data_IF_502728707669
#
_entry.id   IF_502728707669
#
_cell.length_a   1.000
_cell.length_b   1.000
_cell.length_c   1.000
_cell.angle_alpha   90.00
_cell.angle_beta   90.00
_cell.angle_gamma   90.00
#
_symmetry.space_group_name_H-M   'P 1'
#
loop_
_entity.id
_entity.type
_entity.pdbx_description
1 polymer ?
#
# COMPACT_ATOMS: atom_id res chain seq x y z
N UNK A 1 13.15 -37.95 -47.00
CA UNK A 1 13.07 -38.72 -45.94
C UNK A 1 12.69 -37.36 -45.14
N UNK A 2 11.54 -37.46 -44.05
CA UNK A 2 10.88 -36.44 -43.21
C UNK A 2 10.71 -36.79 -41.92
N UNK A 3 10.08 -37.74 -41.74
CA UNK A 3 9.99 -38.32 -40.45
C UNK A 3 10.00 -37.72 -39.05
N UNK A 4 11.20 -37.59 -38.86
CA UNK A 4 11.85 -37.58 -37.60
C UNK A 4 11.28 -36.05 -37.27
N UNK A 5 10.84 -34.90 -37.88
CA UNK A 5 10.67 -33.22 -37.34
C UNK A 5 8.89 -33.31 -36.80
N UNK A 6 7.95 -34.73 -37.36
CA UNK A 6 6.71 -34.67 -37.24
C UNK A 6 6.86 -35.56 -35.62
N UNK A 7 7.66 -36.31 -35.50
CA UNK A 7 7.88 -36.86 -34.21
C UNK A 7 8.17 -35.63 -33.02
N UNK A 8 9.39 -34.83 -33.36
CA UNK A 8 9.78 -34.10 -32.44
C UNK A 8 8.37 -32.60 -32.25
N UNK A 9 7.74 -32.22 -33.22
CA UNK A 9 6.43 -31.40 -33.07
C UNK A 9 5.37 -31.86 -32.26
N UNK A 10 5.06 -33.25 -32.83
CA UNK A 10 3.92 -34.09 -31.74
C UNK A 10 4.28 -34.12 -30.10
N UNK A 11 5.60 -34.57 -30.07
CA UNK A 11 6.21 -34.39 -28.43
C UNK A 11 6.58 -33.28 -27.53
N UNK A 12 6.50 -32.58 -28.96
CA UNK A 12 6.79 -30.75 -27.81
C UNK A 12 5.45 -30.22 -27.30
N UNK A 13 4.31 -30.93 -28.39
CA UNK A 13 2.86 -30.30 -28.09
C UNK A 13 2.51 -31.08 -26.83
N UNK A 14 2.33 -32.32 -26.75
CA UNK A 14 2.26 -33.03 -25.33
C UNK A 14 3.08 -32.41 -24.20
N UNK A 15 4.15 -31.89 -24.44
CA UNK A 15 5.16 -31.57 -22.84
C UNK A 15 4.40 -30.02 -22.78
N UNK A 16 4.00 -29.13 -23.94
CA UNK A 16 3.24 -28.20 -23.13
C UNK A 16 1.94 -28.16 -23.01
N UNK A 17 1.30 -29.43 -23.40
CA UNK A 17 -0.01 -29.33 -22.64
C UNK A 17 0.33 -29.93 -21.44
N UNK A 18 0.79 -30.73 -20.86
CA UNK A 18 1.22 -31.42 -19.37
C UNK A 18 1.73 -30.47 -18.52
N UNK A 19 2.46 -29.45 -18.89
CA UNK A 19 3.15 -28.18 -18.49
C UNK A 19 1.76 -26.78 -18.29
N UNK A 20 0.93 -26.85 -18.83
CA UNK A 20 -0.33 -26.04 -19.27
C UNK A 20 -1.27 -26.55 -17.60
N UNK A 21 -1.13 -27.89 -17.57
CA UNK A 21 -2.61 -28.86 -16.73
C UNK A 21 -1.32 -28.59 -15.53
N UNK A 22 -0.26 -28.60 -15.60
CA UNK A 22 0.54 -28.30 -14.25
C UNK A 22 0.40 -27.35 -13.32
N UNK A 23 0.23 -26.17 -14.35
CA UNK A 23 0.22 -24.88 -13.98
C UNK A 23 -1.08 -24.38 -13.80
N UNK A 24 -2.06 -24.89 -14.12
CA UNK A 24 -3.64 -25.00 -13.93
C UNK A 24 -4.17 -25.72 -12.90
N UNK A 25 -3.34 -26.93 -12.60
CA UNK A 25 -3.75 -27.05 -11.28
C UNK A 25 -2.93 -26.66 -10.42
N UNK A 26 -2.44 -26.48 -10.30
CA UNK A 26 -1.17 -25.97 -9.38
C UNK A 26 -1.94 -24.51 -8.81
N UNK A 27 -2.50 -23.60 -9.79
CA UNK A 27 -3.36 -22.13 -9.58
C UNK A 27 -4.80 -22.86 -9.03
N UNK A 28 -5.63 -23.57 -9.29
CA UNK A 28 -6.86 -24.14 -8.70
C UNK A 28 -6.70 -24.70 -7.62
N UNK A 29 -5.51 -25.21 -6.91
CA UNK A 29 -5.15 -25.88 -5.90
C UNK A 29 -4.63 -24.18 -5.01
N UNK A 30 -3.53 -23.48 -5.10
CA UNK A 30 -3.51 -22.85 -4.44
C UNK A 30 -4.79 -21.54 -5.09
N UNK A 31 -5.46 -21.24 -5.30
CA UNK A 31 -6.89 -20.51 -5.43
C UNK A 31 -7.75 -20.67 -4.50
N UNK A 32 -8.40 -22.47 -4.82
CA UNK A 32 -9.06 -22.76 -3.77
C UNK A 32 -8.54 -22.67 -2.16
N UNK A 33 -7.25 -23.26 -1.99
CA UNK A 33 -6.64 -23.06 -0.56
C UNK A 33 -7.04 -21.35 -0.04
N UNK A 34 -6.86 -20.47 -0.77
CA UNK A 34 -6.64 -19.27 -0.42
C UNK A 34 -8.38 -18.70 0.04
N UNK A 35 -9.54 -18.94 -0.95
CA UNK A 35 -10.40 -18.87 -0.93
C UNK A 35 -11.31 -19.82 0.25
N UNK A 36 -11.13 -21.10 0.41
CA UNK A 36 -11.33 -21.77 1.68
C UNK A 36 -10.64 -21.06 3.24
N UNK A 37 -9.63 -20.32 2.99
CA UNK A 37 -8.99 -19.73 4.22
C UNK A 37 -8.86 -17.77 4.24
N UNK A 38 -10.74 -17.78 3.74
CA UNK A 38 -10.55 -16.08 3.64
C UNK A 38 -10.35 -15.50 4.81
N UNK A 39 -10.97 -15.80 6.09
CA UNK A 39 -11.08 -15.16 6.66
C UNK A 39 -9.90 -14.78 7.41
N UNK A 40 -8.72 -15.69 7.44
CA UNK A 40 -7.09 -15.46 7.96
C UNK A 40 -6.74 -14.72 6.76
N UNK A 41 -6.76 -14.93 5.71
CA UNK A 41 -6.35 -13.64 4.83
C UNK A 41 -6.54 -12.47 4.81
N UNK A 42 -8.09 -11.81 4.94
CA UNK A 42 -8.64 -10.68 5.73
C UNK A 42 -7.82 -10.08 6.56
N UNK A 43 -7.36 -11.35 8.10
CA UNK A 43 -6.98 -10.81 9.26
C UNK A 43 -5.52 -10.55 8.91
N UNK A 44 -4.78 -11.09 8.28
CA UNK A 44 -3.15 -11.08 7.62
C UNK A 44 -3.62 -9.75 6.65
N UNK A 45 -3.64 -9.15 5.98
CA UNK A 45 -4.20 -8.07 5.12
C UNK A 45 -4.68 -6.92 6.10
N UNK A 46 -5.35 -7.01 6.97
CA UNK A 46 -5.72 -6.12 8.45
C UNK A 46 -4.37 -5.59 9.02
N UNK A 47 -3.57 -6.36 9.60
CA UNK A 47 -2.22 -6.68 10.16
C UNK A 47 -1.62 -6.23 9.41
N UNK A 48 -1.46 -6.74 8.31
CA UNK A 48 -0.24 -5.94 7.19
C UNK A 48 -0.67 -4.33 6.95
N UNK A 49 -1.50 -3.78 7.24
CA UNK A 49 -2.24 -1.98 7.09
C UNK A 49 -2.00 -1.97 8.07
N UNK A 50 -1.99 -2.23 9.43
CA UNK A 50 -1.73 -1.98 10.96
C UNK A 50 0.00 -1.86 11.01
N UNK A 51 1.04 -3.25 10.64
CA UNK A 51 2.18 -3.14 11.07
C UNK A 51 3.03 -2.76 9.65
N UNK A 52 2.49 -2.71 8.65
CA UNK A 52 3.33 -2.78 7.37
C UNK A 52 4.03 -4.00 6.81
N UNK A 53 4.69 -4.74 8.22
CA UNK A 53 5.62 -6.08 7.94
C UNK A 53 4.97 -7.29 8.72
N UNK A 54 4.89 -8.49 8.51
CA UNK A 54 5.18 -9.42 9.19
C UNK A 54 5.83 -10.23 9.15
N UNK A 55 6.43 -11.15 10.41
CA UNK A 55 7.36 -12.53 10.05
C UNK A 55 6.19 -13.54 10.09
N UNK A 56 7.47 -14.52 9.87
CA UNK A 56 6.53 -15.94 9.47
C UNK A 56 6.14 -16.64 10.50
N UNK A 57 6.44 -16.41 11.54
CA UNK A 57 5.90 -16.64 13.14
C UNK A 57 4.38 -15.82 13.56
N UNK A 58 4.64 -14.79 13.03
CA UNK A 58 2.91 -14.07 13.45
C UNK A 58 2.05 -14.19 12.01
N UNK A 59 3.24 -14.45 11.15
CA UNK A 59 1.73 -15.08 9.65
C UNK A 59 1.31 -16.48 10.48
N UNK A 60 2.01 -17.81 10.81
CA UNK A 60 2.08 -19.00 11.48
C UNK A 60 0.72 -18.61 12.66
N UNK A 61 0.48 -17.96 13.42
CA UNK A 61 -0.32 -17.84 14.32
C UNK A 61 -1.48 -17.03 13.70
N UNK A 62 -1.44 -16.42 13.04
CA UNK A 62 -3.18 -16.15 12.71
C UNK A 62 -3.27 -17.24 11.60
N UNK A 63 -2.62 -18.19 10.77
CA UNK A 63 -3.21 -19.52 10.64
C UNK A 63 -3.51 -20.43 11.29
N UNK A 64 -3.03 -20.37 12.39
CA UNK A 64 -3.12 -21.90 13.34
C UNK A 64 -4.47 -20.86 14.38
N UNK A 65 -4.55 -19.67 14.94
CA UNK A 65 -5.54 -19.08 15.72
C UNK A 65 -6.21 -18.56 15.16
N UNK A 66 -6.33 -17.98 13.75
CA UNK A 66 -7.38 -17.00 13.25
C UNK A 66 -6.91 -15.48 13.44
N UNK A 67 -5.76 -15.33 14.71
CA UNK A 67 -5.67 -13.97 15.27
C UNK A 67 -4.51 -13.51 15.33
N UNK A 68 -3.43 -12.53 15.48
CA UNK A 68 -2.00 -11.94 15.63
C UNK A 68 -2.08 -12.06 17.49
N UNK A 69 -1.81 -13.00 17.75
CA UNK A 69 -1.19 -13.29 19.32
C UNK A 69 0.25 -12.06 19.81
N UNK A 70 1.25 -12.22 18.63
CA UNK A 70 2.59 -11.17 19.22
C UNK A 70 2.79 -10.20 18.27
N UNK A 71 1.80 -8.74 18.34
CA UNK A 71 2.43 -7.99 17.51
C UNK A 71 3.71 -7.50 16.90
N UNK A 72 4.71 -7.40 16.08
CA UNK A 72 5.72 -6.57 15.92
C UNK A 72 6.18 -5.56 16.74
N UNK A 73 7.28 -6.01 17.30
CA UNK A 73 7.66 -5.19 18.10
C UNK A 73 8.03 -3.41 17.50
N UNK A 74 7.85 -2.48 17.76
CA UNK A 74 8.31 -1.29 17.17
C UNK A 74 7.59 -0.43 16.49
N UNK A 75 6.58 -0.87 15.35
CA UNK A 75 5.95 -0.22 14.51
C UNK A 75 5.04 0.70 15.41
N UNK A 76 4.97 1.86 15.25
CA UNK A 76 4.01 2.70 16.00
C UNK A 76 2.46 2.74 15.06
N UNK A 77 1.49 2.35 15.88
CA UNK A 77 0.68 2.14 14.90
C UNK A 77 0.24 3.62 14.12
N UNK A 78 0.37 3.33 12.51
CA UNK A 78 0.25 4.47 11.66
C UNK A 78 -0.81 5.20 12.41
N UNK A 79 -0.53 6.49 11.96
CA UNK A 79 -1.55 7.60 12.98
C UNK A 79 -2.98 7.19 12.43
N UNK A 80 -3.76 6.74 12.90
CA UNK A 80 -5.36 6.54 12.75
C UNK A 80 -5.65 8.01 11.96
N UNK A 81 -6.88 8.14 11.18
CA UNK A 81 -7.42 9.05 10.22
C UNK A 81 -7.69 10.18 11.20
N UNK A 82 -8.02 9.83 12.40
CA UNK A 82 -8.53 10.58 13.62
C UNK A 82 -7.10 11.31 14.07
N UNK A 83 -5.92 10.33 14.37
CA UNK A 83 -4.81 10.70 14.69
C UNK A 83 -4.48 11.64 13.69
N UNK A 84 -4.07 11.44 12.68
CA UNK A 84 -3.53 12.46 11.84
C UNK A 84 -4.39 14.08 12.01
N UNK A 85 -6.00 13.73 11.71
CA UNK A 85 -6.57 15.18 11.83
C UNK A 85 -6.40 16.03 13.45
N UNK A 86 -5.92 15.31 14.24
CA UNK A 86 -6.21 15.70 15.76
C UNK A 86 -4.16 16.57 15.28
N UNK A 87 -3.27 15.64 15.14
CA UNK A 87 -2.18 16.36 14.69
C UNK A 87 -2.43 17.43 13.97
N UNK A 88 -2.96 17.73 12.82
CA UNK A 88 -2.85 18.41 12.08
C UNK A 88 -3.37 19.72 11.70
N UNK A 89 -4.42 19.45 13.32
CA UNK A 89 -5.04 20.82 13.61
C UNK A 89 -4.08 21.24 14.74
N UNK A 90 -3.29 20.62 15.67
CA UNK A 90 -2.51 20.87 16.74
C UNK A 90 -1.01 22.00 15.79
N UNK A 91 -0.59 21.07 14.57
CA UNK A 91 0.04 21.80 13.55
C UNK A 91 -0.34 23.47 13.13
N UNK A 92 -1.61 23.08 12.69
CA UNK A 92 -2.28 24.68 12.18
C UNK A 92 -1.90 25.44 13.11
N UNK A 93 -2.83 25.05 14.18
CA UNK A 93 -2.70 25.95 15.60
C UNK A 93 -0.99 26.70 16.28
N UNK A 94 -0.29 25.45 16.24
CA UNK A 94 1.26 25.69 16.57
C UNK A 94 1.61 26.64 15.48
N UNK A 95 1.51 26.53 13.97
CA UNK A 95 1.78 27.44 13.04
C UNK A 95 1.24 28.81 13.42
N UNK A 96 0.10 28.82 13.58
CA UNK A 96 -0.37 30.21 13.49
C UNK A 96 -0.02 31.28 14.64
N UNK A 97 0.05 30.42 16.15
CA UNK A 97 0.23 30.91 17.16
C UNK A 97 2.06 31.42 17.05
N UNK A 98 3.20 30.38 16.29
CA UNK A 98 4.18 30.38 17.10
C UNK A 98 5.21 31.08 15.77
N UNK A 99 4.74 31.22 14.48
CA UNK A 99 5.49 31.70 13.42
C UNK A 99 4.95 33.72 13.47
N UNK A 100 5.53 34.13 13.56
CA UNK A 100 5.36 36.04 13.35
C UNK A 100 5.16 36.12 12.18
N UNK A 101 4.09 36.24 11.41
CA UNK A 101 3.51 36.96 10.49
C UNK A 101 3.07 36.17 9.26
N UNK A 102 3.14 34.47 10.05
CA UNK A 102 2.50 33.37 9.49
C UNK A 102 0.82 33.47 9.04
N UNK A 103 0.59 32.83 8.12
CA UNK A 103 -0.95 32.57 7.68
C UNK A 103 -0.69 31.12 6.67
N UNK A 104 -1.94 30.49 7.27
CA UNK A 104 -2.34 29.11 6.57
C UNK A 104 -3.73 29.37 6.02
N UNK A 105 -3.59 28.91 4.86
CA UNK A 105 -4.47 29.05 3.50
C UNK A 105 -5.17 27.66 3.71
N UNK A 106 -6.57 27.55 3.60
CA UNK A 106 -6.85 26.21 3.33
C UNK A 106 -7.90 26.06 1.81
N UNK A 107 -6.88 25.06 0.68
CA UNK A 107 -7.61 25.22 -0.09
C UNK A 107 -8.82 24.12 -0.34
N UNK A 108 -9.95 25.09 -0.42
CA UNK A 108 -11.62 24.38 -0.31
C UNK A 108 -11.63 22.78 -1.37
N UNK A 109 -11.88 22.27 -1.27
CA UNK A 109 -11.95 20.80 -1.95
C UNK A 109 -10.56 19.78 -2.55
N UNK A 110 -9.68 20.33 -1.50
CA UNK A 110 -8.49 19.39 -1.89
C UNK A 110 -7.83 18.83 -0.66
N UNK A 111 -8.08 18.94 0.96
CA UNK A 111 -7.17 18.76 1.86
C UNK A 111 -6.08 19.26 1.63
N UNK A 112 -5.45 20.00 0.89
CA UNK A 112 -4.46 20.68 1.05
C UNK A 112 -4.06 22.03 1.88
N UNK A 113 -2.90 22.36 2.23
CA UNK A 113 -2.68 23.45 3.00
C UNK A 113 -1.29 24.01 2.79
N UNK A 114 -1.40 25.74 2.41
CA UNK A 114 0.00 26.16 2.03
C UNK A 114 0.06 27.22 3.35
N UNK A 115 1.33 26.94 3.68
CA UNK A 115 1.59 27.53 4.91
C UNK A 115 3.07 28.47 4.31
N UNK A 116 2.89 29.93 4.44
CA UNK A 116 3.29 31.13 4.09
C UNK A 116 4.15 31.87 5.42
N UNK A 117 5.51 30.88 4.74
CA UNK A 117 6.05 32.05 6.13
C UNK A 117 7.13 33.03 5.21
N UNK A 118 6.85 34.75 5.93
CA UNK A 118 6.95 35.73 5.06
C UNK A 118 6.20 35.97 3.44
N UNK A 119 5.56 36.51 3.56
CA UNK A 119 4.51 37.38 2.52
C UNK A 119 5.51 37.80 1.44
N UNK A 120 6.11 38.43 1.47
CA UNK A 120 6.80 38.96 0.30
C UNK A 120 7.55 38.03 -0.37
N UNK A 121 8.20 36.81 0.39
CA UNK A 121 8.56 35.95 -0.73
C UNK A 121 7.40 35.15 -1.39
N UNK A 122 6.52 34.99 -1.01
CA UNK A 122 5.22 34.41 -1.54
C UNK A 122 4.65 35.20 -2.42
N UNK A 123 4.47 36.18 -2.58
CA UNK A 123 4.19 37.42 -3.04
C UNK A 123 5.31 37.62 -4.41
N UNK A 124 6.07 37.45 -4.35
CA UNK A 124 7.37 37.52 -5.56
C UNK A 124 7.29 35.81 -6.06
N UNK A 125 7.27 35.07 -5.43
CA UNK A 125 7.31 33.88 -6.66
C UNK A 125 5.83 33.28 -7.14
N UNK A 126 4.81 33.81 -6.72
CA UNK A 126 3.01 33.84 -7.12
C UNK A 126 3.30 34.80 -8.24
N UNK A 127 3.71 36.44 -8.10
CA UNK A 127 4.60 37.12 -9.14
C UNK A 127 5.26 36.55 -10.14
N UNK A 128 5.94 36.12 -10.39
CA UNK A 128 6.75 34.77 -10.78
C UNK A 128 6.11 34.43 -11.82
N UNK A 129 5.29 32.99 -11.01
CA UNK A 129 4.19 32.20 -11.90
C UNK A 129 3.24 32.68 -12.84
N UNK A 130 2.70 33.74 -11.90
CA UNK A 130 1.25 34.46 -12.73
C UNK A 130 1.74 35.25 -14.58
N UNK A 131 3.31 35.40 -14.22
CA UNK A 131 3.67 36.98 -15.09
C UNK A 131 4.95 35.60 -16.30
N UNK A 132 4.67 34.40 -16.07
CA UNK A 132 5.29 33.54 -16.99
C UNK A 132 4.55 32.45 -17.77
N UNK A 133 3.27 33.24 -18.32
CA UNK A 133 2.71 32.75 -19.18
C UNK A 133 2.61 33.75 -19.99
#
# INVERSE_FOLDING_TARGET
MSRARDYSEATAEQIDQEVKKLLDDGYQLAKTTLIANRDKLETIAKALLEFETLDGSQLKEIVEHGRLINPPPGVAPPPTIKSLANWMEGAIQRFRSGVKNSRVIELHDTNHYLFIVEEALVVREMRRFLLEE
#
